data_IF_223547287340
#
_entry.id   IF_223547287340
#
_cell.length_a   1.000
_cell.length_b   1.000
_cell.length_c   1.000
_cell.angle_alpha   90.00
_cell.angle_beta   90.00
_cell.angle_gamma   90.00
#
_symmetry.space_group_name_H-M   'P 1'
#
loop_
_entity.id
_entity.type
_entity.pdbx_description
1 polymer ?
#
# COMPACT_ATOMS: atom_id res chain seq x y z
N UNK A 1 -1.34 -7.60 -19.99
CA UNK A 1 -0.36 -6.82 -18.89
C UNK A 1 0.04 -5.15 -19.28
N UNK A 2 0.02 -4.61 -17.64
CA UNK A 2 -0.84 -2.94 -17.48
C UNK A 2 1.05 -2.88 -18.13
N UNK A 3 1.19 -1.89 -19.10
CA UNK A 3 2.73 -1.55 -19.02
C UNK A 3 2.70 0.22 -19.17
N UNK A 4 1.62 0.44 -18.96
CA UNK A 4 1.24 2.19 -18.02
C UNK A 4 1.70 2.96 -17.14
N UNK A 5 2.46 3.62 -17.14
CA UNK A 5 3.15 4.36 -15.79
C UNK A 5 2.31 5.36 -15.32
N UNK A 6 2.38 6.05 -14.44
CA UNK A 6 1.43 7.23 -13.77
C UNK A 6 2.18 8.35 -13.57
N UNK A 7 2.76 8.66 -14.60
CA UNK A 7 3.73 10.09 -14.29
C UNK A 7 3.57 11.17 -13.59
N UNK A 8 3.67 12.07 -13.00
CA UNK A 8 2.87 13.22 -12.31
C UNK A 8 2.35 12.91 -11.02
N UNK A 9 1.71 12.25 -10.73
CA UNK A 9 1.30 11.34 -9.92
C UNK A 9 1.89 10.98 -8.55
N UNK A 10 1.85 11.44 -7.34
CA UNK A 10 2.31 10.64 -6.19
C UNK A 10 1.08 9.61 -5.96
N UNK A 11 2.34 8.28 -5.85
CA UNK A 11 1.29 6.99 -5.26
C UNK A 11 1.58 6.29 -3.99
N UNK A 12 0.67 6.38 -3.36
CA UNK A 12 1.35 5.45 -1.81
C UNK A 12 0.43 4.28 -2.09
N UNK A 13 1.32 2.95 -1.74
CA UNK A 13 0.33 1.57 -2.08
C UNK A 13 1.03 1.31 -0.45
N UNK A 14 -0.75 1.32 1.43
CA UNK A 14 -0.31 0.53 2.01
C UNK A 14 -0.73 -0.86 2.01
N UNK A 15 0.19 -1.42 2.79
CA UNK A 15 0.24 -3.02 2.64
C UNK A 15 -0.29 -4.00 4.47
N UNK A 16 -1.03 -4.40 4.30
CA UNK A 16 -0.99 -5.35 5.69
C UNK A 16 0.35 -6.19 5.79
N UNK A 17 1.09 -6.04 7.10
CA UNK A 17 2.20 -7.03 7.29
C UNK A 17 1.94 -8.68 7.47
N UNK A 18 0.76 -8.69 7.47
CA UNK A 18 0.18 -9.98 7.94
C UNK A 18 -1.13 -10.11 7.17
N UNK A 19 -1.02 -9.55 5.98
CA UNK A 19 -2.40 -10.30 5.05
C UNK A 19 -1.81 -11.72 4.53
N UNK A 20 -2.70 -12.36 4.73
CA UNK A 20 -2.47 -14.10 4.46
C UNK A 20 -3.50 -14.19 2.74
N UNK A 21 -4.70 -13.11 2.17
CA UNK A 21 -4.93 -13.29 1.10
C UNK A 21 -4.37 -12.71 0.10
N UNK A 22 -3.34 -11.76 0.11
CA UNK A 22 -2.59 -10.98 -0.41
C UNK A 22 -1.25 -10.94 0.01
N UNK A 23 -0.90 -11.88 -0.16
CA UNK A 23 0.52 -12.02 0.80
C UNK A 23 1.49 -10.74 0.91
N UNK A 24 2.45 -10.71 1.80
CA UNK A 24 3.40 -9.19 1.57
C UNK A 24 4.03 -9.34 0.95
N UNK A 25 4.54 -9.98 -0.21
CA UNK A 25 5.44 -10.13 -1.15
C UNK A 25 4.78 -9.19 -2.48
N UNK A 26 3.44 -9.29 -2.38
CA UNK A 26 2.39 -8.96 -3.76
C UNK A 26 2.20 -7.43 -3.31
N UNK A 27 2.76 -6.83 -2.56
CA UNK A 27 3.03 -5.39 -1.99
C UNK A 27 4.35 -4.89 -2.61
N UNK A 28 5.78 -5.80 -2.54
CA UNK A 28 6.78 -5.34 -3.43
C UNK A 28 6.27 -6.02 -4.72
N UNK A 29 5.79 -6.23 -5.46
CA UNK A 29 5.52 -6.55 -6.84
C UNK A 29 4.12 -5.21 -7.11
N UNK A 30 3.67 -5.04 -6.35
CA UNK A 30 2.98 -3.47 -6.53
C UNK A 30 3.73 -2.50 -6.92
N UNK A 31 4.72 -2.22 -5.84
CA UNK A 31 5.95 -1.18 -5.94
C UNK A 31 7.18 -1.74 -7.08
N UNK A 32 7.05 -2.69 -7.80
CA UNK A 32 7.86 -2.83 -9.06
C UNK A 32 6.73 -2.48 -10.04
N UNK A 33 5.90 -2.68 -10.29
CA UNK A 33 4.49 -2.23 -10.89
C UNK A 33 4.64 -0.52 -11.32
N UNK A 34 4.37 -0.24 -10.28
CA UNK A 34 4.77 1.60 -10.36
C UNK A 34 5.74 1.68 -9.71
N UNK A 35 7.15 2.29 -10.59
CA UNK A 35 8.08 2.45 -9.76
C UNK A 35 8.32 3.65 -8.75
N UNK A 36 7.59 4.45 -9.18
CA UNK A 36 7.37 5.61 -8.09
C UNK A 36 7.00 5.53 -7.09
N UNK A 37 6.17 4.45 -7.07
CA UNK A 37 5.08 4.45 -5.79
C UNK A 37 5.72 4.41 -4.42
N UNK A 38 5.07 4.86 -3.11
CA UNK A 38 6.10 4.44 -1.71
C UNK A 38 5.16 3.80 -1.08
N UNK A 39 5.90 1.95 -1.04
CA UNK A 39 5.71 0.89 -0.29
C UNK A 39 5.29 1.89 1.43
N UNK A 40 4.17 1.57 1.60
CA UNK A 40 4.22 1.39 3.51
C UNK A 40 3.59 0.73 3.88
N UNK A 41 4.18 -0.30 5.00
CA UNK A 41 3.74 -1.64 5.88
C UNK A 41 3.05 -1.19 6.76
N UNK A 42 1.81 -2.03 6.67
CA UNK A 42 0.97 -1.80 8.07
C UNK A 42 1.46 -2.74 9.19
N UNK A 43 1.73 -2.79 10.39
CA UNK A 43 2.35 -3.46 11.22
C UNK A 43 0.93 -4.08 11.83
N UNK A 44 0.91 -5.07 12.60
CA UNK A 44 -0.27 -5.66 12.89
C UNK A 44 -1.73 -6.12 12.17
N UNK A 45 -1.94 -5.42 10.90
CA UNK A 45 -2.66 -5.40 9.70
C UNK A 45 -2.68 -6.41 9.22
N UNK A 46 -4.32 -7.01 8.82
CA UNK A 46 -3.90 -8.61 7.59
C UNK A 46 -4.12 -7.69 6.63
N UNK A 47 -5.27 -8.59 5.75
CA UNK A 47 -6.05 -8.22 4.54
C UNK A 47 -7.25 -7.02 4.84
N UNK A 48 -7.61 -7.00 6.13
CA UNK A 48 -8.33 -5.83 5.99
C UNK A 48 -8.05 -4.82 7.18
N UNK A 49 -7.44 -3.62 6.71
CA UNK A 49 -6.16 -3.03 7.59
C UNK A 49 -7.54 -1.80 8.36
N UNK A 50 -8.64 -1.68 7.61
CA UNK A 50 -9.78 -0.81 8.08
C UNK A 50 -10.36 -1.36 9.17
N UNK A 51 -10.28 -2.33 9.40
CA UNK A 51 -11.05 -3.09 10.28
C UNK A 51 -9.62 -3.25 11.20
N UNK A 52 -8.29 -3.75 11.44
CA UNK A 52 -7.41 -3.65 12.23
C UNK A 52 -7.39 -2.30 12.79
N UNK A 53 -6.80 -1.28 12.10
CA UNK A 53 -6.25 -0.13 12.74
C UNK A 53 -6.54 0.76 11.90
N UNK A 54 -8.28 1.11 12.25
CA UNK A 54 -8.77 2.44 11.64
C UNK A 54 -7.74 3.72 11.53
N UNK A 55 -7.11 3.84 12.74
CA UNK A 55 -5.98 5.18 13.19
C UNK A 55 -4.62 5.33 12.15
N UNK A 56 -4.13 4.33 11.99
CA UNK A 56 -3.20 3.83 11.16
C UNK A 56 -3.14 4.04 9.80
N UNK A 57 -4.25 3.42 9.07
CA UNK A 57 -4.92 3.97 7.70
C UNK A 57 -5.51 5.13 7.86
N UNK A 58 -6.17 5.92 8.56
CA UNK A 58 -6.55 7.36 8.26
C UNK A 58 -5.35 8.13 8.24
N UNK A 59 -4.20 7.88 9.47
CA UNK A 59 -3.11 8.65 8.88
C UNK A 59 -2.36 8.44 7.72
N UNK A 60 -2.04 7.32 7.51
CA UNK A 60 -1.10 6.96 5.89
C UNK A 60 -2.25 7.28 4.82
N UNK A 61 -3.49 7.58 4.71
CA UNK A 61 -4.28 8.53 3.46
C UNK A 61 -3.59 9.94 4.02
N UNK A 62 -4.07 10.24 4.75
CA UNK A 62 -3.60 11.85 5.21
C UNK A 62 -1.91 12.20 4.66
N UNK A 63 -1.06 11.34 5.05
CA UNK A 63 0.16 11.56 4.89
C UNK A 63 0.77 11.17 3.25
N UNK A 64 -0.16 10.40 2.70
CA UNK A 64 -0.39 10.26 1.49
C UNK A 64 -0.95 11.22 0.56
N UNK A 65 -1.40 12.37 0.92
CA UNK A 65 -2.75 12.95 0.56
C UNK A 65 -2.06 14.77 0.15
N UNK A 66 -0.77 14.45 0.87
CA UNK A 66 -0.15 15.87 0.68
C UNK A 66 0.39 16.33 -0.07
#
# INVERSE_FOLDING_TARGET
RFTDDVPGIPVTVAWGANDRLLIPRQGVRAKQMIPRARLVRLPGCGHVPMNDDPALVARVLLDGSR
#
